data_IF_166805281600
#
_entry.id   IF_166805281600
#
_cell.length_a   1.000
_cell.length_b   1.000
_cell.length_c   1.000
_cell.angle_alpha   90.00
_cell.angle_beta   90.00
_cell.angle_gamma   90.00
#
_symmetry.space_group_name_H-M   'P 1'
#
loop_
_entity.id
_entity.type
_entity.pdbx_description
1 polymer ?
#
# COMPACT_ATOMS: atom_id res chain seq x y z
N UNK A 1 -11.50 -16.53 2.95
CA UNK A 1 -11.95 -15.36 2.68
C UNK A 1 -11.49 -14.92 3.91
N UNK A 2 -10.83 -15.14 5.07
CA UNK A 2 -10.79 -14.92 6.62
C UNK A 2 -10.30 -13.50 6.44
N UNK A 3 -10.42 -12.42 6.52
CA UNK A 3 -10.18 -11.23 7.56
C UNK A 3 -9.84 -11.73 8.38
N UNK A 4 -9.00 -11.33 9.35
CA UNK A 4 -8.44 -11.21 10.47
C UNK A 4 -9.48 -10.30 11.49
N UNK A 5 -9.80 -10.64 12.09
CA UNK A 5 -10.81 -9.22 12.66
C UNK A 5 -9.95 -8.86 13.40
N UNK A 6 -9.70 -7.23 13.15
CA UNK A 6 -8.61 -6.62 14.33
C UNK A 6 -8.76 -6.45 15.67
N UNK A 7 -8.09 -6.49 16.40
CA UNK A 7 -7.63 -6.35 18.02
C UNK A 7 -8.60 -5.20 18.15
N UNK A 8 -9.47 -6.03 19.41
CA UNK A 8 -10.36 -4.58 19.96
C UNK A 8 -9.13 -3.54 20.93
N UNK A 9 -9.15 -2.70 19.98
CA UNK A 9 -8.41 -1.80 20.77
C UNK A 9 -8.92 -0.45 21.75
N UNK A 10 -8.58 -0.10 23.02
CA UNK A 10 -8.97 1.26 23.72
C UNK A 10 -9.31 2.38 22.83
N UNK A 11 -10.42 3.07 22.87
CA UNK A 11 -10.96 4.36 22.64
C UNK A 11 -9.41 5.16 21.68
N UNK A 12 -8.73 4.94 20.74
CA UNK A 12 -7.75 5.55 20.21
C UNK A 12 -8.78 6.82 19.46
N UNK A 13 -7.77 8.48 19.70
CA UNK A 13 -8.34 10.01 19.49
C UNK A 13 -8.13 9.58 17.79
N UNK A 14 -8.78 10.14 17.47
CA UNK A 14 -8.44 10.54 15.92
C UNK A 14 -7.50 10.65 14.82
N UNK A 15 -5.96 11.30 15.61
CA UNK A 15 -4.82 11.07 15.17
C UNK A 15 -3.66 9.38 15.00
N UNK A 16 -4.52 9.17 16.13
CA UNK A 16 -3.99 7.27 16.64
C UNK A 16 -4.69 6.57 15.33
N UNK A 17 -5.78 6.82 15.29
CA UNK A 17 -6.63 5.72 14.17
C UNK A 17 -5.78 6.53 12.29
N UNK A 18 -6.07 7.47 12.40
CA UNK A 18 -5.24 7.94 10.98
C UNK A 18 -3.57 7.51 10.82
N UNK A 19 -3.02 7.42 12.42
CA UNK A 19 -1.79 6.68 12.12
C UNK A 19 -1.58 5.31 11.56
N UNK A 20 -3.25 4.42 12.36
CA UNK A 20 -3.10 3.41 12.22
C UNK A 20 -3.27 2.80 11.13
N UNK A 21 -4.41 3.64 10.27
CA UNK A 21 -4.67 3.00 8.55
C UNK A 21 -3.58 3.21 7.94
N UNK A 22 -2.93 4.32 7.99
CA UNK A 22 -1.68 4.87 7.06
C UNK A 22 -0.72 3.69 6.88
N UNK A 23 -0.11 2.96 8.64
CA UNK A 23 0.92 1.97 8.77
C UNK A 23 -0.21 0.62 8.26
N UNK A 24 -1.22 0.59 8.25
CA UNK A 24 -2.21 -0.79 7.41
C UNK A 24 -2.04 -0.94 6.33
N UNK A 25 -2.15 0.05 5.80
CA UNK A 25 -1.93 1.03 4.26
C UNK A 25 -0.50 0.86 3.45
N UNK A 26 0.53 0.33 4.53
CA UNK A 26 2.22 0.24 4.12
C UNK A 26 2.64 1.32 3.83
N UNK A 27 2.44 2.46 4.13
CA UNK A 27 3.00 3.70 4.36
C UNK A 27 3.96 3.62 5.75
N UNK A 28 5.36 4.03 5.46
CA UNK A 28 6.03 3.64 6.89
C UNK A 28 6.24 4.86 7.16
N UNK A 29 6.27 5.89 6.56
CA UNK A 29 6.27 7.39 7.08
C UNK A 29 5.31 8.00 6.78
N UNK A 30 5.05 9.47 7.61
CA UNK A 30 3.73 10.01 7.15
C UNK A 30 4.30 11.11 5.88
N UNK A 31 5.74 11.08 5.57
CA UNK A 31 6.03 12.05 4.05
C UNK A 31 6.37 10.71 3.41
N UNK A 32 6.09 9.36 3.24
CA UNK A 32 5.36 8.82 2.17
C UNK A 32 4.31 8.31 1.71
N UNK A 33 3.54 9.16 2.65
CA UNK A 33 2.37 9.43 2.36
C UNK A 33 1.68 10.34 1.58
N UNK A 34 2.44 11.36 2.40
CA UNK A 34 2.32 12.96 1.72
C UNK A 34 2.39 12.83 0.37
N UNK A 35 4.04 12.35 0.06
CA UNK A 35 4.56 12.51 -1.14
C UNK A 35 3.37 11.50 -2.21
N UNK A 36 3.34 10.43 -2.00
CA UNK A 36 2.19 9.44 -2.53
C UNK A 36 0.82 10.11 -2.84
N UNK A 37 0.32 10.48 -1.97
CA UNK A 37 -1.17 10.81 -2.48
C UNK A 37 -1.13 12.90 -2.57
N UNK A 38 -0.19 12.72 -2.69
CA UNK A 38 0.32 15.05 -3.11
C UNK A 38 -0.81 15.25 -2.10
N UNK A 39 -0.38 15.15 -0.91
CA UNK A 39 -1.57 16.23 0.28
C UNK A 39 -0.55 17.22 0.31
N UNK A 40 -0.78 18.22 0.72
CA UNK A 40 -0.09 19.26 1.60
C UNK A 40 0.49 18.65 3.24
N UNK A 41 1.76 18.65 3.45
CA UNK A 41 2.32 18.23 4.20
C UNK A 41 2.50 18.89 5.63
N UNK A 42 2.31 19.92 5.47
CA UNK A 42 2.06 20.85 7.06
C UNK A 42 0.36 20.40 7.80
N UNK A 43 -0.90 19.90 6.99
CA UNK A 43 -2.57 20.01 6.75
C UNK A 43 -1.85 18.35 7.55
N UNK A 44 -1.37 17.64 7.05
CA UNK A 44 -1.28 16.16 7.11
C UNK A 44 -0.54 15.80 8.20
N UNK A 45 0.89 16.43 8.41
CA UNK A 45 0.90 16.06 9.84
C UNK A 45 0.83 16.45 10.83
N UNK A 46 -0.47 17.59 11.19
CA UNK A 46 -1.23 18.36 11.96
C UNK A 46 -2.08 17.40 12.17
N UNK A 47 -3.13 16.75 11.61
CA UNK A 47 -3.65 15.96 11.64
C UNK A 47 -3.05 14.90 12.31
N UNK A 48 -2.35 13.81 11.80
CA UNK A 48 -1.69 12.57 12.77
C UNK A 48 -1.00 12.83 13.47
N UNK A 49 -0.29 13.71 14.14
CA UNK A 49 0.53 14.02 14.97
C UNK A 49 -0.54 14.98 16.35
N UNK A 50 -2.09 15.04 15.91
CA UNK A 50 -3.22 15.08 16.54
C UNK A 50 -3.17 16.86 17.43
N UNK A 51 -2.35 17.79 16.50
CA UNK A 51 -2.08 19.26 16.60
C UNK A 51 -3.63 19.86 16.13
N UNK A 52 -4.64 19.33 15.79
CA UNK A 52 -5.65 19.58 14.46
C UNK A 52 -6.16 18.50 14.50
N UNK A 53 -7.29 18.47 14.67
CA UNK A 53 -8.55 17.47 14.23
C UNK A 53 -9.22 17.82 12.90
N UNK A 54 -9.78 16.76 12.54
CA UNK A 54 -10.04 16.77 10.87
C UNK A 54 -11.16 16.60 11.19
N UNK A 55 -11.95 17.37 9.43
CA UNK A 55 -13.24 17.05 9.52
C UNK A 55 -13.38 15.52 8.26
N UNK A 56 -15.08 16.20 7.66
CA UNK A 56 -15.47 15.00 7.23
C UNK A 56 -14.62 14.69 5.49
N UNK A 57 -14.01 16.06 5.06
CA UNK A 57 -13.60 15.83 4.16
C UNK A 57 -12.28 14.88 4.37
N UNK A 58 -11.49 15.85 4.98
CA UNK A 58 -10.39 15.06 5.42
C UNK A 58 -10.38 13.58 5.34
N UNK A 59 -11.00 12.97 6.27
CA UNK A 59 -11.71 11.54 6.62
C UNK A 59 -11.69 11.00 5.58
N UNK A 60 -12.83 11.10 4.31
CA UNK A 60 -13.03 10.88 3.29
C UNK A 60 -11.97 10.93 2.65
N UNK A 61 -11.24 11.53 2.29
CA UNK A 61 -9.60 11.51 1.66
C UNK A 61 -8.68 10.74 1.82
N UNK A 62 -8.53 10.69 3.57
CA UNK A 62 -7.63 9.24 3.78
C UNK A 62 -8.07 8.09 4.21
N UNK A 63 -9.38 8.05 4.32
CA UNK A 63 -10.55 6.87 4.16
C UNK A 63 -9.92 6.32 3.02
N UNK A 64 -10.19 6.51 1.64
CA UNK A 64 -10.35 6.59 0.83
C UNK A 64 -8.82 5.87 0.19
N UNK A 65 -7.82 6.60 0.35
CA UNK A 65 -6.18 6.05 0.40
C UNK A 65 -5.74 5.28 1.20
N UNK A 66 -6.51 4.76 2.47
CA UNK A 66 -5.77 3.79 3.03
C UNK A 66 -6.81 2.35 3.39
N UNK A 67 -7.89 2.75 2.27
CA UNK A 67 -8.83 1.09 2.70
C UNK A 67 -10.03 1.30 4.16
N UNK A 68 -9.57 2.65 4.48
CA UNK A 68 -10.71 2.51 5.82
C UNK A 68 -11.94 2.98 5.68
N UNK A 69 -12.95 3.45 6.19
CA UNK A 69 -14.36 4.19 5.96
C UNK A 69 -13.71 5.50 7.17
N UNK A 70 -14.17 6.76 6.69
CA UNK A 70 -14.55 7.98 7.37
C UNK A 70 -14.89 7.72 8.87
N UNK A 71 -16.01 7.36 8.82
CA UNK A 71 -17.05 7.50 10.09
C UNK A 71 -15.69 7.02 11.40
N UNK A 72 -15.09 5.31 10.48
CA UNK A 72 -14.44 4.78 11.64
C UNK A 72 -13.33 6.07 12.03
N UNK A 73 -12.44 6.70 10.93
CA UNK A 73 -11.70 7.73 11.33
C UNK A 73 -11.75 8.85 12.49
N UNK A 74 -13.63 9.20 12.29
CA UNK A 74 -14.06 10.23 13.23
C UNK A 74 -14.25 9.93 14.15
N UNK A 75 -14.99 8.61 14.91
CA UNK A 75 -15.52 8.29 15.60
C UNK A 75 -15.04 6.83 16.42
N UNK A 76 -14.61 6.23 15.56
CA UNK A 76 -13.76 4.99 15.97
C UNK A 76 -14.99 3.79 16.41
N UNK A 77 -15.74 3.69 15.74
CA UNK A 77 -17.13 3.03 16.31
C UNK A 77 -16.56 2.10 15.09
N UNK A 78 -16.53 0.32 16.00
CA UNK A 78 -17.09 -0.62 14.97
C UNK A 78 -18.12 -1.13 14.63
N UNK A 79 -18.77 -0.01 14.26
CA UNK A 79 -20.00 -0.76 13.93
C UNK A 79 -19.96 -1.21 12.35
N UNK A 80 -20.92 -2.32 12.37
CA UNK A 80 -20.98 -2.87 11.30
C UNK A 80 -21.55 -2.24 10.15
N UNK A 81 -21.19 -2.18 8.75
CA UNK A 81 -21.33 -1.01 7.69
C UNK A 81 -20.20 -0.15 7.47
N UNK A 82 -19.57 0.03 6.31
CA UNK A 82 -19.64 -0.33 5.10
C UNK A 82 -17.98 -0.79 4.63
N UNK A 83 -17.75 -1.87 4.27
CA UNK A 83 -16.53 -2.22 3.97
C UNK A 83 -16.19 -2.15 1.86
N UNK A 84 -16.12 -0.85 2.10
CA UNK A 84 -15.76 -0.28 1.03
C UNK A 84 -14.39 -1.39 0.08
N UNK A 85 -14.41 -2.43 0.81
CA UNK A 85 -13.19 -3.12 -0.15
C UNK A 85 -13.14 -3.31 -1.50
N UNK A 86 -12.93 -2.49 -2.57
CA UNK A 86 -12.25 -2.69 -3.56
C UNK A 86 -11.08 -1.56 -4.28
N UNK A 87 -9.84 -1.66 -3.73
CA UNK A 87 -9.22 -1.88 -5.30
C UNK A 87 -7.51 -3.03 -4.42
N UNK A 88 -7.51 -3.92 -4.98
CA UNK A 88 -6.01 -4.53 -5.63
C UNK A 88 -5.10 -3.52 -5.59
N UNK A 89 -3.96 -4.15 -5.13
CA UNK A 89 -3.06 -2.69 -5.34
C UNK A 89 -2.39 -2.74 -6.52
N UNK A 90 -2.38 -1.63 -6.91
CA UNK A 90 -2.37 -0.67 -8.19
C UNK A 90 -1.00 -0.47 -7.99
N UNK A 91 -0.69 -1.09 -9.74
CA UNK A 91 1.10 -0.83 -10.02
C UNK A 91 2.13 -0.10 -9.99
N UNK A 92 1.67 0.77 -8.22
CA UNK A 92 2.68 1.31 -8.37
C UNK A 92 3.65 0.90 -6.58
N UNK A 93 3.03 -0.06 -5.83
CA UNK A 93 3.93 -0.96 -4.98
C UNK A 93 5.28 -1.40 -5.66
N UNK A 94 5.45 -1.03 -6.74
CA UNK A 94 6.78 -0.89 -7.83
C UNK A 94 7.40 0.34 -7.31
N UNK A 95 7.04 1.06 -6.88
CA UNK A 95 8.38 2.65 -7.22
C UNK A 95 8.93 2.32 -5.44
N UNK A 96 10.05 1.24 -5.34
CA UNK A 96 11.02 1.11 -4.52
C UNK A 96 12.11 -0.06 -4.46
N UNK A 97 11.30 -0.93 -5.36
CA UNK A 97 12.45 -2.23 -5.66
C UNK A 97 13.43 -1.55 -6.90
N UNK A 98 14.83 -0.96 -6.00
CA UNK A 98 16.30 -1.20 -7.35
C UNK A 98 16.03 -1.97 -8.26
N UNK A 99 15.52 -2.19 -9.59
CA UNK A 99 15.84 -2.43 -10.55
C UNK A 99 17.09 -3.16 -11.30
N UNK A 100 17.75 -3.61 -10.33
CA UNK A 100 19.34 -3.66 -10.58
C UNK A 100 19.84 -4.96 -10.50
N UNK A 101 18.92 -5.97 -9.87
CA UNK A 101 19.08 -7.57 -10.28
C UNK A 101 18.27 -8.34 -10.70
N UNK A 102 18.95 -8.83 -11.85
CA UNK A 102 17.92 -9.81 -12.84
C UNK A 102 17.35 -10.93 -11.83
N UNK A 103 18.01 -12.00 -10.71
CA UNK A 103 17.15 -12.93 -9.56
C UNK A 103 15.92 -12.22 -8.88
N UNK A 104 15.67 -10.82 -9.05
CA UNK A 104 14.41 -10.60 -8.09
C UNK A 104 13.18 -10.16 -8.76
N UNK A 105 13.83 -9.84 -10.27
CA UNK A 105 12.63 -10.03 -11.11
C UNK A 105 12.04 -10.80 -11.69
N UNK A 106 13.04 -12.29 -11.81
CA UNK A 106 12.81 -13.39 -12.47
C UNK A 106 11.56 -13.97 -11.25
N UNK A 107 11.96 -13.56 -10.06
CA UNK A 107 11.19 -14.35 -8.66
C UNK A 107 9.82 -13.70 -9.07
N UNK A 108 10.22 -12.28 -9.36
CA UNK A 108 8.05 -11.53 -9.14
C UNK A 108 7.77 -11.70 -10.32
N UNK A 109 8.02 -12.02 -11.18
CA UNK A 109 7.40 -12.66 -12.59
C UNK A 109 6.67 -13.90 -12.55
N UNK A 110 7.45 -14.80 -11.95
CA UNK A 110 7.28 -16.62 -11.58
C UNK A 110 5.89 -16.33 -10.68
N UNK A 111 6.12 -15.44 -9.62
CA UNK A 111 4.88 -15.08 -8.57
C UNK A 111 3.66 -14.34 -9.18
N UNK A 112 3.60 -14.01 -10.02
CA UNK A 112 2.65 -13.14 -11.17
C UNK A 112 2.25 -13.93 -11.69
N UNK A 113 2.79 -15.45 -12.65
CA UNK A 113 2.27 -16.06 -13.30
C UNK A 113 1.76 -17.37 -13.01
N UNK A 114 2.02 -17.60 -11.64
CA UNK A 114 1.32 -18.30 -10.25
C UNK A 114 -0.35 -17.89 -10.49
N UNK A 115 -0.22 -16.32 -10.55
CA UNK A 115 -1.75 -15.99 -10.24
C UNK A 115 -2.27 -16.11 -11.19
N UNK A 116 -1.38 -15.56 -12.26
CA UNK A 116 -2.43 -15.46 -13.96
C UNK A 116 -1.36 -16.06 -14.81
N UNK A 117 -1.82 -17.50 -14.86
CA UNK A 117 -0.55 -18.31 -15.86
C UNK A 117 -0.88 -18.23 -17.25
N UNK A 118 -2.10 -17.55 -17.81
CA UNK A 118 -2.49 -17.72 -19.10
C UNK A 118 -1.69 -15.54 -19.35
N UNK A 119 -0.90 -15.34 -18.62
CA UNK A 119 -0.93 -13.48 -19.00
C UNK A 119 0.71 -13.68 -19.48
N UNK A 120 -0.11 -13.49 -20.86
CA UNK A 120 1.58 -13.69 -22.10
C UNK A 120 2.52 -12.81 -21.60
N UNK A 121 1.94 -11.48 -21.42
CA UNK A 121 3.21 -10.09 -20.98
C UNK A 121 3.98 -10.64 -19.66
N UNK A 122 3.70 -11.03 -18.86
CA UNK A 122 4.27 -12.03 -18.27
C UNK A 122 5.57 -12.71 -18.02
N UNK A 123 5.21 -13.79 -19.43
CA UNK A 123 6.03 -14.69 -19.09
C UNK A 123 7.55 -14.24 -20.48
N UNK A 124 6.78 -13.26 -21.49
CA UNK A 124 7.64 -12.46 -22.20
C UNK A 124 8.68 -11.93 -21.22
N UNK A 125 8.09 -11.26 -20.15
CA UNK A 125 9.20 -10.10 -19.48
C UNK A 125 10.03 -11.24 -18.25
N UNK A 126 9.43 -12.36 -18.46
CA UNK A 126 10.31 -13.61 -17.52
C UNK A 126 11.73 -14.04 -18.39
N UNK A 127 11.36 -14.37 -19.61
CA UNK A 127 12.21 -14.60 -20.90
C UNK A 127 13.26 -13.68 -20.89
N UNK A 128 12.85 -12.33 -20.98
CA UNK A 128 13.84 -11.23 -21.39
C UNK A 128 15.11 -11.26 -20.39
N UNK A 129 14.08 -11.46 -18.65
CA UNK A 129 14.97 -11.39 -17.71
C UNK A 129 15.57 -12.64 -17.30
N UNK A 130 15.91 -13.73 -17.68
CA UNK A 130 16.44 -14.83 -17.25
C UNK A 130 17.31 -14.76 -18.71
N UNK A 131 17.10 -14.18 -19.94
CA UNK A 131 18.55 -14.09 -20.72
C UNK A 131 19.36 -13.54 -20.47
N UNK A 132 18.63 -12.04 -20.13
CA UNK A 132 19.99 -11.27 -19.40
C UNK A 132 20.67 -11.50 -18.27
N UNK A 133 20.36 -12.05 -17.43
CA UNK A 133 20.86 -13.01 -16.11
C UNK A 133 22.29 -14.21 -16.89
N UNK A 134 21.02 -15.13 -17.48
CA UNK A 134 22.19 -15.69 -17.76
C UNK A 134 23.72 -14.96 -18.66
N UNK A 135 23.27 -14.21 -19.39
CA UNK A 135 24.72 -13.26 -20.37
C UNK A 135 25.90 -13.29 -19.28
N UNK A 136 24.87 -12.34 -18.45
CA UNK A 136 25.70 -11.57 -17.45
C UNK A 136 26.49 -12.33 -16.41
N UNK A 137 26.02 -13.90 -16.28
CA UNK A 137 26.98 -14.94 -15.80
C UNK A 137 28.25 -15.16 -16.23
N UNK A 138 27.69 -15.45 -18.63
CA UNK A 138 28.80 -16.02 -18.93
C UNK A 138 29.77 -14.91 -19.06
N UNK A 139 29.57 -13.52 -19.29
CA UNK A 139 30.66 -12.45 -18.92
C UNK A 139 31.13 -12.55 -17.76
N UNK A 140 31.46 -12.44 -16.75
CA UNK A 140 32.22 -12.75 -15.38
C UNK A 140 33.41 -13.28 -15.26
N UNK A 141 33.81 -13.74 -16.40
CA UNK A 141 34.93 -14.62 -16.73
C UNK A 141 36.34 -13.24 -16.78
#
# INVERSE_FOLDING_TARGET
MNSKPMPKMKKSNMNERLRNARIAAGFASATDAIEYCKWKGSTYRAHENGQNNFNVEYATRYGKAYGVSASWLLLGESGEGEVIAKRQPSKSSMQGYSLKTCPERIQAYALLLKDEPQNISYVKKLLDCVQNYYELLQNRK
#
